data_IF_293570432317
#
_entry.id   IF_293570432317
#
_cell.length_a   1.000
_cell.length_b   1.000
_cell.length_c   1.000
_cell.angle_alpha   90.00
_cell.angle_beta   90.00
_cell.angle_gamma   90.00
#
_symmetry.space_group_name_H-M   'P 1'
#
loop_
_entity.id
_entity.type
_entity.pdbx_description
1 polymer ?
#
# COMPACT_ATOMS: atom_id res chain seq x y z
N UNK A 1 14.48 -1.25 -9.67
CA UNK A 1 14.53 -2.72 -9.70
C UNK A 1 15.12 -3.08 -8.29
N UNK A 2 13.98 -3.76 -7.65
CA UNK A 2 14.18 -4.44 -6.70
C UNK A 2 14.26 -6.17 -6.63
N UNK A 3 13.78 -7.06 -8.14
CA UNK A 3 14.13 -8.03 -8.19
C UNK A 3 15.47 -7.93 -8.39
N UNK A 4 16.87 -7.60 -8.13
CA UNK A 4 17.74 -7.35 -8.68
C UNK A 4 18.74 -7.51 -7.26
N UNK A 5 18.38 -7.01 -5.93
CA UNK A 5 18.72 -6.81 -4.82
C UNK A 5 18.95 -7.99 -3.90
N UNK A 6 20.10 -7.85 -3.43
CA UNK A 6 20.20 -9.16 -2.29
C UNK A 6 19.60 -8.99 -1.38
N UNK A 7 19.05 -9.69 -0.96
CA UNK A 7 17.59 -10.02 0.04
C UNK A 7 18.45 -8.96 1.56
N UNK A 8 19.39 -8.81 1.93
CA UNK A 8 19.82 -8.24 3.27
C UNK A 8 20.14 -6.23 2.74
N UNK A 9 20.31 -6.58 1.35
CA UNK A 9 19.92 -5.01 0.81
C UNK A 9 18.26 -4.55 0.66
N UNK A 10 17.42 -5.75 0.47
CA UNK A 10 16.22 -5.58 0.87
C UNK A 10 15.69 -4.81 1.89
N UNK A 11 16.36 -5.60 3.32
CA UNK A 11 16.09 -5.46 4.57
C UNK A 11 16.53 -3.73 5.23
N UNK A 12 17.69 -3.64 4.14
CA UNK A 12 18.41 -2.45 5.14
C UNK A 12 17.68 -1.32 4.01
N UNK A 13 17.15 -1.36 2.95
CA UNK A 13 16.55 -0.75 2.15
C UNK A 13 14.93 -0.10 2.71
N UNK A 14 14.74 -1.69 3.46
CA UNK A 14 12.84 -1.17 3.62
C UNK A 14 12.78 -1.07 5.14
N UNK A 15 13.97 -1.11 5.83
CA UNK A 15 14.19 -1.03 7.21
C UNK A 15 13.34 -2.11 7.92
N UNK A 16 13.30 -3.12 7.75
CA UNK A 16 12.66 -4.54 8.00
C UNK A 16 13.44 -5.66 8.62
N UNK A 17 12.79 -6.96 9.12
CA UNK A 17 13.90 -7.51 9.08
C UNK A 17 13.38 -8.80 8.64
N UNK A 18 13.97 -10.23 8.68
CA UNK A 18 12.97 -11.84 7.91
C UNK A 18 11.86 -12.05 9.02
N UNK A 19 11.87 -11.06 10.51
CA UNK A 19 10.95 -11.55 11.31
C UNK A 19 9.55 -10.44 11.15
N UNK A 20 9.38 -10.00 9.72
CA UNK A 20 8.73 -8.81 9.70
C UNK A 20 8.14 -7.60 10.03
N UNK A 21 7.50 -6.96 10.18
CA UNK A 21 7.18 -5.84 11.22
C UNK A 21 6.55 -5.84 12.45
N UNK A 22 7.04 -4.92 13.38
CA UNK A 22 6.43 -4.65 14.55
C UNK A 22 4.76 -4.49 14.39
N UNK A 23 4.08 -4.32 15.37
CA UNK A 23 2.84 -3.93 15.32
C UNK A 23 2.73 -2.18 14.81
N UNK A 24 3.69 -1.58 16.17
CA UNK A 24 3.68 -0.32 15.77
C UNK A 24 4.16 0.27 14.56
N UNK A 25 5.60 -0.30 14.40
CA UNK A 25 5.97 0.47 12.63
C UNK A 25 4.44 -0.59 11.30
N UNK A 26 3.79 -1.41 11.33
CA UNK A 26 3.04 -1.63 10.74
C UNK A 26 2.02 -0.48 10.41
N UNK A 27 1.32 -0.24 11.84
CA UNK A 27 0.25 0.91 12.29
C UNK A 27 1.02 2.11 11.46
N UNK A 28 2.31 2.61 11.85
CA UNK A 28 2.77 3.75 11.40
C UNK A 28 2.84 4.37 9.78
N UNK A 29 3.64 2.83 9.10
CA UNK A 29 3.34 2.71 8.01
C UNK A 29 2.23 3.07 7.24
N UNK A 30 0.81 2.24 7.98
CA UNK A 30 -0.43 2.26 7.29
C UNK A 30 -1.27 3.76 7.45
N UNK A 31 -0.82 4.42 8.13
CA UNK A 31 -1.39 5.89 8.36
C UNK A 31 -0.44 6.76 7.25
N UNK A 32 0.38 6.75 7.16
CA UNK A 32 1.87 7.13 5.94
C UNK A 32 0.90 6.59 4.93
N UNK A 33 1.03 5.65 4.44
CA UNK A 33 1.07 5.21 3.10
C UNK A 33 -0.75 5.06 2.56
N UNK A 34 -1.73 4.48 3.69
CA UNK A 34 -3.25 3.93 3.60
C UNK A 34 -2.87 3.18 2.95
N UNK A 35 -4.17 2.66 3.04
CA UNK A 35 -4.40 0.73 2.75
C UNK A 35 -3.99 0.19 1.74
N UNK A 36 -3.46 -0.46 1.10
CA UNK A 36 -3.22 -1.44 0.00
C UNK A 36 -4.08 -1.54 -0.96
N UNK A 37 -5.34 -0.82 -1.40
CA UNK A 37 -6.62 -1.26 -1.82
C UNK A 37 -6.46 -0.07 -2.66
N UNK A 38 -6.71 -0.68 -4.30
CA UNK A 38 -7.08 0.49 -4.86
C UNK A 38 -8.24 1.08 -4.70
N UNK A 39 -8.31 2.60 -5.30
CA UNK A 39 -9.23 3.46 -5.04
C UNK A 39 -10.54 2.54 -6.09
N UNK A 40 -11.62 2.97 -5.32
CA UNK A 40 -13.03 2.42 -6.05
C UNK A 40 -13.29 3.26 -7.38
N UNK A 41 -13.80 2.82 -8.36
CA UNK A 41 -14.00 3.42 -9.35
C UNK A 41 -15.22 4.52 -9.23
N UNK A 42 -15.45 5.99 -9.28
CA UNK A 42 -16.60 6.74 -9.81
C UNK A 42 -17.82 6.08 -9.89
N UNK A 43 -18.39 5.52 -9.34
CA UNK A 43 -19.97 5.07 -9.81
C UNK A 43 -20.59 6.08 -10.49
N UNK A 44 -21.27 5.58 -11.64
CA UNK A 44 -22.20 6.88 -12.42
C UNK A 44 -23.35 6.57 -11.23
N UNK A 45 -23.87 7.72 -11.30
CA UNK A 45 -25.21 8.11 -10.87
C UNK A 45 -26.18 7.75 -11.39
N UNK A 46 -27.11 7.50 -10.18
CA UNK A 46 -28.29 6.65 -11.10
C UNK A 46 -29.35 8.04 -12.11
N UNK A 47 -29.31 9.10 -11.25
CA UNK A 47 -29.08 10.33 -11.84
C UNK A 47 -28.91 10.73 -13.30
N UNK A 48 -27.47 10.80 -12.97
CA UNK A 48 -26.39 10.91 -14.18
C UNK A 48 -27.09 10.24 -15.76
N UNK A 49 -27.52 8.82 -14.93
CA UNK A 49 -27.98 7.71 -16.47
C UNK A 49 -29.07 8.26 -16.61
N UNK A 50 -30.24 8.69 -15.80
CA UNK A 50 -31.66 9.24 -16.23
C UNK A 50 -31.92 10.58 -17.31
N UNK A 51 -30.89 11.33 -16.76
CA UNK A 51 -31.40 12.80 -17.52
C UNK A 51 -29.96 13.54 -17.97
N UNK A 52 -28.87 12.21 -18.52
CA UNK A 52 -27.72 12.32 -19.15
C UNK A 52 -28.15 11.90 -20.97
#
# INVERSE_FOLDING_TARGET
MWHSLEIDEIYKKLETEPGGLGEKEAQKRLAAFGPNKLPEEKKVSRLKIFFG
#
